data_IF_752658475570
#
_entry.id   IF_752658475570
#
_cell.length_a   1.000
_cell.length_b   1.000
_cell.length_c   1.000
_cell.angle_alpha   90.00
_cell.angle_beta   90.00
_cell.angle_gamma   90.00
#
_symmetry.space_group_name_H-M   'P 1'
#
loop_
_entity.id
_entity.type
_entity.pdbx_description
1 polymer ?
#
# COMPACT_ATOMS: atom_id res chain seq x y z
N UNK A 1 58.74 -35.02 2.68
CA UNK A 1 58.11 -33.69 2.59
C UNK A 1 57.17 -33.11 1.73
N UNK A 2 55.77 -32.94 2.18
CA UNK A 2 55.21 -32.99 3.81
C UNK A 2 54.18 -33.61 3.94
N UNK A 3 53.71 -33.57 5.59
CA UNK A 3 52.85 -35.19 5.46
C UNK A 3 51.44 -34.38 5.08
N UNK A 4 50.36 -35.36 5.00
CA UNK A 4 48.84 -34.72 5.17
C UNK A 4 48.61 -34.54 6.70
N UNK A 5 46.81 -33.59 6.62
CA UNK A 5 46.78 -33.30 8.08
C UNK A 5 45.83 -34.69 8.51
N UNK A 6 46.15 -34.80 9.65
CA UNK A 6 45.31 -35.47 10.61
C UNK A 6 43.69 -35.40 10.71
N UNK A 7 43.14 -36.12 10.29
CA UNK A 7 41.62 -35.90 10.83
C UNK A 7 40.87 -36.00 12.13
N UNK A 8 40.07 -35.08 12.70
CA UNK A 8 39.80 -35.49 14.06
C UNK A 8 38.49 -35.75 14.01
N UNK A 9 38.30 -36.71 14.56
CA UNK A 9 36.71 -37.61 15.20
C UNK A 9 35.56 -37.03 15.52
N UNK A 10 34.81 -36.50 14.88
CA UNK A 10 33.30 -36.19 15.15
C UNK A 10 32.31 -37.08 16.37
N UNK A 11 32.57 -36.62 17.20
CA UNK A 11 31.65 -38.00 18.69
C UNK A 11 29.93 -37.76 18.08
N UNK A 12 29.21 -38.72 18.03
CA UNK A 12 28.60 -38.50 17.70
C UNK A 12 27.32 -38.37 19.54
N UNK A 13 26.48 -37.68 19.84
CA UNK A 13 25.67 -37.23 20.68
C UNK A 13 24.60 -39.12 21.00
N UNK A 14 24.73 -39.46 21.91
CA UNK A 14 24.32 -40.95 22.65
C UNK A 14 22.74 -40.05 22.96
N UNK A 15 21.60 -41.39 22.55
CA UNK A 15 20.05 -41.66 23.10
C UNK A 15 20.32 -41.68 24.43
N UNK A 16 19.33 -41.26 25.32
CA UNK A 16 18.64 -41.31 26.67
C UNK A 16 17.33 -41.56 26.79
N UNK A 17 16.68 -42.79 26.13
CA UNK A 17 15.36 -42.82 26.39
C UNK A 17 14.99 -43.48 28.28
N UNK A 18 14.02 -42.75 28.41
CA UNK A 18 13.46 -43.05 29.97
C UNK A 18 12.62 -43.03 29.94
N UNK A 19 12.35 -45.00 29.70
CA UNK A 19 10.69 -45.23 30.08
C UNK A 19 10.22 -45.58 31.73
N UNK A 20 9.15 -45.13 31.55
CA UNK A 20 7.97 -44.90 32.81
C UNK A 20 6.64 -45.18 32.72
N UNK A 21 6.47 -46.78 32.66
CA UNK A 21 4.63 -46.96 33.30
C UNK A 21 5.27 -47.30 34.84
N UNK A 22 4.28 -47.72 35.67
CA UNK A 22 2.30 -48.06 35.53
C UNK A 22 1.44 -47.18 36.28
N UNK A 23 0.72 -46.92 36.35
CA UNK A 23 -0.54 -48.33 36.95
C UNK A 23 -2.11 -47.47 36.65
N UNK A 24 -2.62 -48.61 36.19
CA UNK A 24 -4.10 -48.48 36.24
C UNK A 24 -5.07 -48.83 37.53
N UNK A 25 -6.30 -48.29 37.37
CA UNK A 25 -7.47 -49.27 37.15
C UNK A 25 -8.80 -48.78 36.38
N UNK A 26 -9.37 -49.75 35.99
CA UNK A 26 -10.60 -50.74 35.83
C UNK A 26 -11.68 -50.04 36.63
N UNK A 27 -12.72 -49.88 35.75
CA UNK A 27 -14.18 -50.08 36.36
C UNK A 27 -14.76 -50.41 34.52
N UNK A 28 -15.39 -51.37 34.67
CA UNK A 28 -15.98 -52.10 33.51
C UNK A 28 -17.61 -51.61 33.09
N UNK A 29 -18.14 -51.42 32.31
CA UNK A 29 -19.42 -52.10 31.90
C UNK A 29 -19.72 -52.01 30.46
N UNK A 30 -20.27 -53.23 30.17
CA UNK A 30 -20.97 -53.56 28.80
C UNK A 30 -22.42 -52.87 28.12
N UNK A 31 -22.90 -52.78 26.54
CA UNK A 31 -23.65 -53.05 26.37
C UNK A 31 -23.96 -53.06 24.95
N UNK A 32 -24.23 -54.45 23.88
CA UNK A 32 -24.68 -54.50 22.64
C UNK A 32 -25.19 -53.40 22.15
N UNK A 33 -24.80 -53.47 20.75
CA UNK A 33 -24.73 -54.53 19.36
C UNK A 33 -26.15 -54.21 18.51
N UNK A 34 -25.91 -54.15 17.49
CA UNK A 34 -27.02 -54.70 16.16
C UNK A 34 -26.75 -54.32 14.78
N UNK A 35 -26.11 -55.20 14.40
CA UNK A 35 -26.12 -55.35 12.71
C UNK A 35 -27.21 -55.03 11.75
N UNK A 36 -26.84 -54.34 10.58
CA UNK A 36 -27.90 -54.57 9.65
C UNK A 36 -27.54 -54.16 8.28
N UNK A 37 -26.66 -55.25 7.51
CA UNK A 37 -26.08 -55.42 5.97
C UNK A 37 -27.76 -55.31 5.33
N UNK A 38 -27.45 -54.36 4.01
CA UNK A 38 -28.49 -54.72 3.47
C UNK A 38 -28.39 -53.82 1.71
N UNK A 39 -27.67 -54.45 0.80
CA UNK A 39 -27.61 -54.14 -0.66
C UNK A 39 -28.26 -55.38 -1.34
N UNK A 40 -28.56 -55.35 -2.54
CA UNK A 40 -28.21 -54.85 -3.30
C UNK A 40 -28.85 -54.17 -4.38
N UNK A 41 -28.41 -53.84 -6.14
CA UNK A 41 -28.90 -53.94 -7.41
C UNK A 41 -30.29 -52.83 -7.66
N UNK A 42 -30.84 -52.41 -8.75
CA UNK A 42 -30.26 -52.89 -10.45
C UNK A 42 -30.35 -50.94 -10.84
N UNK A 43 -29.99 -51.14 -12.06
CA UNK A 43 -29.99 -50.12 -12.90
C UNK A 43 -31.05 -50.34 -14.27
N UNK A 44 -32.12 -49.66 -14.81
CA UNK A 44 -31.14 -49.36 -16.67
C UNK A 44 -31.82 -47.85 -16.74
N UNK A 45 -31.45 -47.37 -17.69
CA UNK A 45 -31.33 -46.10 -18.40
C UNK A 45 -32.10 -45.61 -18.97
N UNK A 46 -32.52 -44.49 -19.34
CA UNK A 46 -33.45 -43.68 -20.19
C UNK A 46 -32.68 -42.54 -20.78
N UNK A 47 -31.66 -41.74 -22.12
CA UNK A 47 -32.55 -41.49 -22.75
C UNK A 47 -32.80 -40.07 -23.49
N UNK A 48 -32.29 -39.21 -23.90
CA UNK A 48 -32.76 -38.06 -24.29
C UNK A 48 -34.37 -37.29 -23.77
N UNK A 49 -33.92 -35.94 -23.70
CA UNK A 49 -34.18 -35.13 -24.92
C UNK A 49 -33.64 -33.07 -24.77
N UNK A 50 -33.19 -32.94 -25.48
CA UNK A 50 -33.13 -31.64 -25.59
C UNK A 50 -34.57 -30.59 -25.82
N UNK A 51 -34.47 -29.88 -25.23
CA UNK A 51 -35.69 -29.10 -25.72
C UNK A 51 -35.21 -27.46 -25.63
N UNK A 52 -34.63 -27.01 -26.93
CA UNK A 52 -34.65 -25.52 -27.51
C UNK A 52 -35.82 -24.69 -27.41
N UNK A 53 -36.08 -23.96 -26.72
CA UNK A 53 -37.12 -22.95 -27.25
C UNK A 53 -36.55 -21.40 -26.99
N UNK A 54 -36.43 -21.35 -28.31
CA UNK A 54 -36.02 -19.86 -29.50
C UNK A 54 -37.56 -19.21 -28.55
N UNK A 55 -37.69 -18.15 -28.54
CA UNK A 55 -38.64 -17.01 -28.37
C UNK A 55 -37.83 -15.99 -28.83
N UNK A 56 -38.16 -15.56 -30.10
CA UNK A 56 -37.92 -13.82 -30.56
C UNK A 56 -39.17 -13.18 -30.33
N UNK A 57 -39.01 -11.91 -30.09
CA UNK A 57 -39.70 -11.37 -29.36
C UNK A 57 -38.94 -9.81 -29.23
N UNK A 58 -38.67 -9.20 -30.07
CA UNK A 58 -38.64 -7.51 -30.18
C UNK A 58 -39.95 -7.31 -30.97
N UNK A 59 -40.47 -5.99 -31.56
CA UNK A 59 -40.21 -4.91 -32.13
C UNK A 59 -40.99 -3.55 -30.75
N UNK A 60 -40.66 -2.44 -30.90
CA UNK A 60 -41.47 -1.20 -31.51
C UNK A 60 -40.25 -0.54 -29.77
N UNK A 61 -39.97 0.66 -29.53
CA UNK A 61 -40.28 1.65 -30.12
C UNK A 61 -41.08 2.70 -29.24
N UNK A 62 -40.21 4.02 -29.10
CA UNK A 62 -40.27 5.50 -28.94
C UNK A 62 -41.47 5.46 -27.91
N UNK A 63 -40.81 5.87 -26.78
CA UNK A 63 -41.63 7.00 -25.53
C UNK A 63 -40.75 7.97 -25.05
N UNK A 64 -40.58 9.12 -25.75
CA UNK A 64 -40.13 10.49 -25.75
C UNK A 64 -40.78 11.03 -23.90
N UNK A 65 -40.31 10.90 -23.00
CA UNK A 65 -40.77 11.98 -22.15
C UNK A 65 -39.79 12.69 -21.21
N UNK A 66 -40.04 13.66 -21.87
CA UNK A 66 -39.63 15.31 -21.43
C UNK A 66 -39.59 15.30 -20.19
N UNK A 67 -38.58 15.81 -19.43
CA UNK A 67 -38.92 15.87 -18.12
C UNK A 67 -38.76 17.29 -17.58
N UNK A 68 -39.70 17.80 -16.96
CA UNK A 68 -39.74 19.10 -16.77
C UNK A 68 -39.24 19.87 -15.92
N UNK A 69 -38.39 21.06 -16.85
CA UNK A 69 -37.65 21.91 -15.83
C UNK A 69 -38.63 22.28 -14.66
N UNK A 70 -38.46 22.67 -13.31
CA UNK A 70 -38.92 23.48 -12.46
C UNK A 70 -37.84 23.65 -11.57
N UNK A 71 -37.73 25.31 -11.99
CA UNK A 71 -37.35 26.16 -10.91
C UNK A 71 -38.62 26.99 -10.50
N UNK A 72 -38.66 27.38 -9.06
CA UNK A 72 -39.48 28.36 -8.50
C UNK A 72 -38.75 29.64 -7.60
N UNK A 73 -38.84 30.45 -8.13
CA UNK A 73 -38.62 31.73 -7.34
C UNK A 73 -39.13 31.87 -5.98
N UNK A 74 -37.96 32.86 -5.26
CA UNK A 74 -38.56 33.90 -4.42
C UNK A 74 -39.71 34.51 -4.54
N UNK A 75 -39.95 34.98 -3.39
CA UNK A 75 -40.55 36.77 -2.73
C UNK A 75 -40.41 36.60 -1.04
N UNK A 76 -39.66 37.23 -0.47
CA UNK A 76 -39.79 39.01 -0.02
C UNK A 76 -39.28 38.65 1.29
N UNK A 77 -39.55 40.09 1.44
CA UNK A 77 -37.90 40.55 2.47
C UNK A 77 -38.55 41.61 4.29
N UNK A 78 -37.68 41.55 5.11
CA UNK A 78 -37.80 42.18 6.11
C UNK A 78 -36.67 42.35 6.81
N UNK A 79 -35.70 43.32 6.96
CA UNK A 79 -35.49 44.14 7.86
C UNK A 79 -34.64 44.30 9.11
N UNK A 80 -33.58 44.88 9.57
CA UNK A 80 -32.34 45.06 10.24
C UNK A 80 -32.86 45.75 11.79
N UNK A 81 -31.58 45.18 12.49
CA UNK A 81 -31.25 45.88 13.60
C UNK A 81 -29.61 45.00 14.17
N UNK A 82 -28.97 45.72 14.92
CA UNK A 82 -27.91 46.59 15.37
C UNK A 82 -26.78 46.50 15.50
N UNK A 83 -25.82 46.91 14.53
CA UNK A 83 -24.69 48.68 15.51
C UNK A 83 -24.05 48.01 16.84
N UNK A 84 -23.40 48.03 16.66
CA UNK A 84 -21.98 48.48 17.36
C UNK A 84 -20.67 49.00 16.37
N UNK A 85 -20.72 50.44 16.38
CA UNK A 85 -20.13 51.63 17.18
C UNK A 85 -18.66 50.91 17.62
N UNK A 86 -17.39 51.60 17.68
CA UNK A 86 -16.85 52.78 17.11
C UNK A 86 -15.13 52.83 17.24
N UNK A 87 -14.68 53.00 16.66
CA UNK A 87 -13.54 53.99 17.13
C UNK A 87 -12.52 54.22 15.62
N UNK A 88 -12.57 55.73 15.21
CA UNK A 88 -11.94 56.54 14.70
C UNK A 88 -10.25 57.29 15.56
N UNK A 89 -9.30 57.04 14.74
CA UNK A 89 -8.55 58.27 15.06
C UNK A 89 -8.19 58.69 13.48
N UNK A 90 -7.63 60.12 13.75
CA UNK A 90 -7.95 61.32 12.41
C UNK A 90 -6.78 61.79 13.24
N UNK A 91 -5.79 61.81 11.93
CA UNK A 91 -4.97 63.62 12.05
C UNK A 91 -4.53 63.37 10.41
N UNK A 92 -4.79 64.07 9.63
CA UNK A 92 -5.17 66.09 9.87
C UNK A 92 -3.85 66.74 9.48
N UNK A 93 -3.34 66.52 8.06
CA UNK A 93 -3.44 68.13 6.93
C UNK A 93 -2.32 68.68 7.55
N UNK A 94 -0.96 69.14 6.66
CA UNK A 94 -0.54 70.44 6.51
C UNK A 94 0.91 69.90 5.56
N UNK A 95 0.60 70.53 4.08
CA UNK A 95 0.52 72.10 3.51
C UNK A 95 1.86 72.35 3.94
N UNK A 96 2.83 72.16 3.06
CA UNK A 96 3.89 73.11 2.23
C UNK A 96 5.10 72.87 1.45
N UNK A 97 5.58 73.40 0.53
CA UNK A 97 6.72 73.43 -0.36
C UNK A 97 7.12 72.31 -1.67
N UNK A 98 5.84 73.15 -2.47
CA UNK A 98 6.70 73.60 -3.61
C UNK A 98 8.11 74.53 -3.77
N UNK A 99 8.90 73.54 -4.76
CA UNK A 99 10.63 74.24 -5.18
C UNK A 99 11.42 73.04 -4.48
N UNK A 100 11.38 72.10 -4.14
CA UNK A 100 12.39 71.26 -4.43
C UNK A 100 12.97 69.77 -5.08
N UNK A 101 11.85 69.59 -5.93
CA UNK A 101 11.37 68.22 -7.00
C UNK A 101 12.65 68.64 -8.13
N UNK A 102 13.43 69.50 -8.52
CA UNK A 102 14.23 69.42 -9.71
C UNK A 102 15.58 68.76 -8.91
N UNK A 103 16.26 69.03 -8.35
CA UNK A 103 17.31 68.22 -7.50
C UNK A 103 17.65 66.90 -7.03
N UNK A 104 16.37 66.73 -6.63
CA UNK A 104 15.94 65.00 -6.46
C UNK A 104 16.35 64.09 -7.47
N UNK A 105 15.35 64.71 -9.08
CA UNK A 105 15.41 64.16 -10.10
C UNK A 105 16.86 64.49 -10.77
N UNK A 106 17.57 65.33 -10.37
CA UNK A 106 18.88 65.23 -10.87
C UNK A 106 19.91 63.92 -10.35
N UNK A 107 19.41 64.15 -9.08
CA UNK A 107 19.88 62.63 -8.18
C UNK A 107 19.50 61.08 -9.17
N UNK A 108 18.04 61.14 -9.22
CA UNK A 108 17.90 59.76 -10.11
C UNK A 108 18.25 59.48 -11.21
N UNK A 109 18.37 60.88 -11.97
CA UNK A 109 19.36 60.29 -13.43
C UNK A 109 20.83 60.43 -13.27
N UNK A 110 21.28 60.84 -12.74
CA UNK A 110 22.66 60.38 -12.30
C UNK A 110 23.16 58.89 -12.01
N UNK A 111 22.21 58.67 -10.67
CA UNK A 111 21.94 57.18 -10.55
C UNK A 111 21.53 56.35 -11.47
N UNK A 112 21.02 56.81 -12.20
CA UNK A 112 20.69 55.79 -13.14
C UNK A 112 21.85 55.76 -13.95
N UNK A 113 22.24 57.14 -14.72
CA UNK A 113 23.30 56.95 -15.67
C UNK A 113 25.03 56.09 -14.97
N UNK A 114 24.97 55.99 -13.71
CA UNK A 114 26.05 55.58 -12.76
C UNK A 114 25.96 54.07 -13.23
N UNK A 115 24.85 53.47 -12.39
CA UNK A 115 24.29 51.90 -12.52
C UNK A 115 24.52 51.70 -14.29
N UNK A 116 24.65 52.13 -15.61
CA UNK A 116 24.39 51.90 -16.90
C UNK A 116 26.02 51.70 -16.75
N UNK A 117 26.99 52.96 -16.71
CA UNK A 117 27.83 52.63 -16.81
C UNK A 117 28.96 51.60 -15.66
N UNK A 118 28.64 51.49 -14.63
CA UNK A 118 29.00 50.11 -13.45
C UNK A 118 28.32 48.80 -14.48
N UNK A 119 27.26 48.82 -14.68
CA UNK A 119 26.98 47.87 -15.43
C UNK A 119 27.67 47.19 -16.59
N UNK A 120 27.92 48.44 -17.71
CA UNK A 120 28.64 48.04 -18.97
C UNK A 120 29.95 48.29 -18.58
N UNK A 121 31.14 48.52 -17.72
CA UNK A 121 32.40 48.40 -17.52
C UNK A 121 32.67 47.11 -16.24
N UNK A 122 31.73 46.08 -15.83
CA UNK A 122 31.73 45.24 -15.38
C UNK A 122 31.07 43.82 -15.90
N UNK A 123 30.42 44.23 -17.05
CA UNK A 123 30.02 43.01 -18.17
C UNK A 123 31.05 42.38 -19.16
N UNK A 124 31.93 42.61 -19.06
CA UNK A 124 33.64 41.82 -19.49
C UNK A 124 34.07 40.53 -18.53
N UNK A 125 33.13 40.23 -17.69
CA UNK A 125 33.21 38.83 -16.69
C UNK A 125 32.28 38.44 -16.79
N UNK A 126 30.80 38.26 -16.81
CA UNK A 126 30.50 37.42 -17.46
C UNK A 126 30.13 36.52 -18.84
N UNK A 127 31.28 35.46 -18.88
CA UNK A 127 31.72 34.19 -19.73
C UNK A 127 30.72 33.98 -18.68
N UNK A 128 29.28 33.44 -19.24
CA UNK A 128 28.26 32.60 -18.43
C UNK A 128 28.69 31.79 -19.17
N UNK A 129 29.48 30.63 -18.52
CA UNK A 129 29.84 29.52 -18.92
C UNK A 129 28.40 28.77 -18.29
N UNK A 130 27.85 28.14 -19.54
CA UNK A 130 26.35 27.57 -19.33
C UNK A 130 27.29 26.10 -19.57
N UNK A 131 27.76 26.25 -18.18
CA UNK A 131 28.00 24.94 -17.76
C UNK A 131 26.97 23.72 -17.37
N UNK A 132 27.27 22.87 -18.88
CA UNK A 132 25.69 22.16 -19.60
C UNK A 132 25.96 20.99 -18.45
N UNK A 133 24.85 21.42 -17.29
CA UNK A 133 23.90 20.53 -16.02
C UNK A 133 23.54 18.90 -16.72
N UNK A 134 24.24 18.35 -17.57
CA UNK A 134 23.69 17.08 -17.90
C UNK A 134 24.30 15.97 -17.44
N UNK A 135 24.76 16.11 -16.50
CA UNK A 135 25.62 15.17 -15.66
C UNK A 135 24.89 14.24 -14.92
N UNK A 136 24.21 15.08 -13.52
CA UNK A 136 22.95 14.44 -12.89
C UNK A 136 22.61 14.00 -13.36
N UNK A 137 21.63 13.64 -14.61
CA UNK A 137 20.55 13.08 -15.19
C UNK A 137 20.98 11.68 -15.71
N UNK A 138 22.07 12.14 -16.29
CA UNK A 138 22.31 10.40 -16.76
C UNK A 138 22.92 9.42 -15.76
N UNK A 139 23.61 9.77 -14.26
CA UNK A 139 23.60 9.24 -13.36
C UNK A 139 22.78 8.64 -12.47
N UNK A 140 21.47 9.60 -12.52
CA UNK A 140 19.90 8.97 -12.09
C UNK A 140 19.33 8.22 -12.99
N UNK A 141 19.50 8.05 -14.22
CA UNK A 141 19.48 6.69 -15.16
C UNK A 141 19.81 5.34 -14.94
N UNK A 142 21.13 5.84 -15.28
CA UNK A 142 21.91 4.63 -14.62
C UNK A 142 21.90 3.70 -13.34
N UNK A 143 21.69 4.66 -12.02
CA UNK A 143 21.03 4.48 -11.03
C UNK A 143 19.67 3.58 -11.36
N UNK A 144 19.15 4.06 -11.82
CA UNK A 144 17.51 3.67 -11.92
C UNK A 144 17.87 2.03 -12.74
N UNK A 145 18.14 1.98 -14.03
CA UNK A 145 18.61 0.95 -14.87
C UNK A 145 19.04 -0.34 -13.58
N UNK A 146 20.24 0.11 -12.94
CA UNK A 146 20.98 -0.81 -11.76
C UNK A 146 19.71 -1.57 -11.12
N UNK A 147 18.93 -0.72 -10.69
CA UNK A 147 17.97 -1.12 -9.57
C UNK A 147 16.82 -2.11 -9.82
N UNK A 148 16.36 -1.54 -11.07
CA UNK A 148 15.67 -2.46 -12.13
C UNK A 148 16.19 -4.01 -12.66
N UNK A 149 17.49 -3.62 -12.86
CA UNK A 149 18.31 -5.46 -13.03
C UNK A 149 18.12 -6.08 -12.04
N UNK A 150 18.64 -5.32 -10.40
CA UNK A 150 18.62 -6.06 -9.53
C UNK A 150 17.44 -6.36 -8.64
N UNK A 151 15.94 -5.96 -9.03
CA UNK A 151 14.84 -6.26 -9.02
C UNK A 151 14.78 -7.71 -9.19
N UNK A 152 14.93 -7.70 -10.61
CA UNK A 152 14.45 -8.43 -11.69
C UNK A 152 15.13 -9.74 -11.33
N UNK A 153 16.09 -9.76 -10.92
CA UNK A 153 17.19 -11.14 -10.34
C UNK A 153 17.12 -11.16 -8.66
N UNK A 154 16.35 -9.88 -8.11
CA UNK A 154 16.10 -10.64 -6.44
C UNK A 154 14.62 -11.42 -6.59
N UNK A 155 13.62 -10.80 -7.89
CA UNK A 155 12.44 -11.42 -8.08
C UNK A 155 12.43 -13.09 -8.53
N UNK A 156 13.71 -13.34 -9.28
CA UNK A 156 13.78 -14.88 -9.75
C UNK A 156 13.91 -15.21 -8.12
N UNK A 157 15.05 -14.97 -7.53
CA UNK A 157 15.63 -15.67 -6.77
C UNK A 157 14.08 -16.24 -5.70
N UNK A 158 13.09 -15.28 -5.02
CA UNK A 158 12.05 -15.20 -5.01
C UNK A 158 11.45 -16.64 -5.34
N UNK A 159 11.09 -16.41 -6.70
CA UNK A 159 10.39 -17.26 -7.61
C UNK A 159 10.87 -18.79 -7.59
N UNK A 160 11.99 -19.04 -7.25
CA UNK A 160 12.83 -19.72 -7.19
C UNK A 160 12.61 -20.49 -5.98
N UNK A 161 12.46 -19.83 -4.63
CA UNK A 161 12.05 -20.44 -3.42
C UNK A 161 10.80 -20.87 -3.18
N UNK A 162 9.47 -20.17 -4.06
CA UNK A 162 8.08 -20.21 -3.85
C UNK A 162 7.74 -20.55 -5.19
N UNK A 163 7.43 -22.65 -5.44
CA UNK A 163 7.65 -22.49 -6.69
C UNK A 163 5.89 -23.05 -7.00
N UNK A 164 5.75 -23.02 -5.90
CA UNK A 164 4.32 -23.53 -5.86
C UNK A 164 3.09 -22.32 -5.99
N UNK A 165 3.56 -21.32 -6.28
CA UNK A 165 3.10 -19.83 -6.05
C UNK A 165 2.00 -19.77 -7.97
N UNK A 166 1.30 -19.09 -8.13
CA UNK A 166 1.25 -18.38 -9.71
C UNK A 166 1.91 -18.10 -10.09
N UNK A 167 2.05 -18.03 -11.67
CA UNK A 167 3.42 -17.38 -12.70
C UNK A 167 3.07 -15.50 -12.62
N UNK A 168 1.82 -14.98 -12.61
CA UNK A 168 1.64 -13.99 -12.60
C UNK A 168 2.34 -13.06 -11.47
N UNK A 169 1.81 -13.51 -9.76
CA UNK A 169 2.54 -12.71 -9.23
C UNK A 169 4.05 -12.03 -9.13
N UNK A 170 4.69 -12.97 -9.73
CA UNK A 170 6.14 -12.41 -10.52
C UNK A 170 6.02 -11.42 -10.85
N UNK A 171 5.08 -11.00 -12.06
CA UNK A 171 5.05 -9.68 -13.26
C UNK A 171 4.31 -8.56 -12.10
N UNK A 172 3.61 -8.94 -11.69
CA UNK A 172 2.52 -7.84 -10.70
C UNK A 172 3.62 -7.46 -9.52
N UNK A 173 4.16 -8.14 -9.00
CA UNK A 173 4.93 -7.68 -7.82
C UNK A 173 6.36 -6.79 -8.35
N UNK A 174 7.14 -7.40 -9.69
CA UNK A 174 8.15 -6.56 -10.13
C UNK A 174 7.61 -5.64 -10.77
N UNK A 175 6.36 -5.37 -11.62
CA UNK A 175 5.86 -4.46 -12.18
C UNK A 175 5.56 -3.24 -11.05
N UNK A 176 4.77 -3.87 -10.42
CA UNK A 176 4.73 -3.01 -8.70
C UNK A 176 5.61 -2.05 -7.92
N UNK A 177 6.85 -2.47 -7.95
CA UNK A 177 8.38 -2.33 -7.22
C UNK A 177 8.96 -0.86 -8.44
N UNK A 178 8.88 -2.00 -9.83
CA UNK A 178 9.28 -0.77 -10.83
C UNK A 178 8.51 0.30 -10.67
N UNK A 179 7.58 0.54 -10.76
CA UNK A 179 6.52 1.82 -10.54
C UNK A 179 6.82 2.49 -9.95
N UNK A 180 7.37 2.06 -8.52
CA UNK A 180 7.59 2.94 -7.49
C UNK A 180 9.16 3.98 -7.46
N UNK A 181 10.51 2.90 -8.35
CA UNK A 181 11.62 3.18 -8.75
C UNK A 181 11.54 3.92 -10.09
N UNK A 182 10.35 4.21 -10.72
CA UNK A 182 10.46 5.10 -11.99
C UNK A 182 9.74 6.33 -12.12
N UNK A 183 8.30 6.08 -11.04
CA UNK A 183 8.01 7.05 -10.73
C UNK A 183 6.96 7.48 -9.19
N UNK A 184 7.80 7.75 -8.06
CA UNK A 184 7.85 7.61 -7.14
C UNK A 184 6.91 8.72 -6.93
N UNK A 185 5.50 8.41 -7.05
CA UNK A 185 4.60 10.27 -6.87
C UNK A 185 3.06 9.15 -5.70
N UNK A 186 2.99 7.96 -5.55
CA UNK A 186 2.42 7.42 -5.22
C UNK A 186 2.60 5.90 -4.70
N UNK A 187 2.18 5.51 -3.55
CA UNK A 187 2.44 4.06 -3.14
C UNK A 187 2.35 3.40 -4.09
N UNK A 188 2.71 1.90 -3.85
CA UNK A 188 2.68 0.51 -4.20
C UNK A 188 2.22 0.01 -3.44
N UNK A 189 1.25 -0.86 -3.16
CA UNK A 189 0.54 -1.64 -2.36
C UNK A 189 0.35 -2.78 -2.81
N UNK A 190 0.32 -3.90 -1.90
CA UNK A 190 0.37 -5.24 -2.32
C UNK A 190 0.03 -5.74 -0.70
N UNK A 191 -1.40 -6.46 -1.37
CA UNK A 191 -1.89 -7.47 -0.30
C UNK A 191 -1.99 -8.77 -0.37
N UNK A 192 -1.30 -9.50 0.83
CA UNK A 192 -1.63 -11.22 0.37
C UNK A 192 -2.06 -11.29 1.41
N UNK A 193 -2.77 -12.75 1.31
CA UNK A 193 -3.47 -13.73 1.84
C UNK A 193 -3.03 -15.07 2.10
N UNK A 194 -3.76 -15.86 2.82
CA UNK A 194 -3.04 -17.29 2.82
C UNK A 194 -4.25 -17.70 4.30
N UNK A 195 -3.93 -18.79 4.33
CA UNK A 195 -4.63 -19.95 5.60
C UNK A 195 -3.46 -19.77 6.33
N UNK A 196 -2.13 -20.07 5.79
CA UNK A 196 -0.81 -20.07 6.42
C UNK A 196 0.02 -18.98 6.68
N UNK A 197 0.13 -18.91 8.30
CA UNK A 197 1.00 -17.71 8.18
C UNK A 197 2.33 -17.78 7.67
N UNK A 198 3.19 -19.07 7.81
CA UNK A 198 4.34 -18.87 7.71
C UNK A 198 5.03 -18.50 5.98
N UNK A 199 4.39 -19.56 4.82
CA UNK A 199 4.97 -19.45 3.64
C UNK A 199 4.07 -17.66 3.32
N UNK A 200 2.80 -17.01 4.10
CA UNK A 200 2.64 -15.82 3.35
C UNK A 200 4.20 -14.46 3.97
N UNK A 201 4.00 -15.02 5.55
CA UNK A 201 4.87 -13.69 5.97
C UNK A 201 6.46 -13.99 5.17
N UNK A 202 6.58 -15.39 5.09
CA UNK A 202 8.23 -15.45 4.60
C UNK A 202 8.01 -14.93 3.00
N UNK A 203 7.08 -14.77 2.24
CA UNK A 203 6.81 -14.04 1.11
C UNK A 203 7.12 -12.53 1.10
N UNK A 204 6.23 -11.92 1.92
CA UNK A 204 5.76 -10.34 2.31
C UNK A 204 7.58 -10.22 2.63
N UNK A 205 8.31 -11.02 3.37
CA UNK A 205 9.95 -10.43 4.14
C UNK A 205 10.39 -10.52 2.84
N UNK A 206 10.66 -11.57 2.30
CA UNK A 206 11.52 -11.56 1.25
C UNK A 206 11.17 -10.52 -0.37
N UNK A 207 9.87 -9.99 -0.58
CA UNK A 207 9.22 -8.77 -1.28
C UNK A 207 9.48 -7.95 -0.68
N UNK A 208 9.93 -7.55 1.03
CA UNK A 208 10.57 -6.39 1.66
C UNK A 208 11.95 -6.62 1.79
N UNK A 209 12.79 -7.12 1.28
CA UNK A 209 14.16 -7.31 1.36
C UNK A 209 14.62 -6.89 -0.35
N UNK A 210 13.59 -7.27 -1.27
CA UNK A 210 14.21 -7.04 -2.84
C UNK A 210 13.45 -5.32 -3.11
N UNK A 211 12.76 -5.44 -2.24
CA UNK A 211 11.89 -3.46 -2.44
C UNK A 211 12.90 -2.56 -1.82
N UNK A 212 13.26 -3.29 -0.62
CA UNK A 212 14.22 -2.41 0.10
C UNK A 212 15.79 -1.88 -0.86
N UNK A 213 15.80 -3.34 -1.07
CA UNK A 213 17.70 -3.13 -2.31
C UNK A 213 17.12 -2.24 -3.47
N UNK A 214 15.88 -2.76 -4.18
CA UNK A 214 15.72 -1.54 -5.32
C UNK A 214 15.50 -0.11 -4.91
N UNK A 215 14.76 0.23 -3.52
CA UNK A 215 14.85 1.83 -3.00
C UNK A 215 16.26 2.19 -2.37
N UNK A 216 17.21 1.56 -2.17
CA UNK A 216 18.18 1.56 -1.57
C UNK A 216 17.92 2.40 -0.11
N UNK A 217 17.15 1.70 0.78
CA UNK A 217 16.29 1.60 1.93
C UNK A 217 17.37 0.50 2.93
N UNK A 218 17.71 1.02 3.96
CA UNK A 218 18.46 0.32 4.75
C UNK A 218 17.66 -0.81 5.56
N UNK A 219 16.45 -0.36 5.98
CA UNK A 219 15.81 -1.08 6.72
C UNK A 219 14.23 -1.10 6.18
N UNK A 220 13.29 -2.37 6.43
CA UNK A 220 12.16 -2.43 6.29
C UNK A 220 11.63 -2.43 7.34
N UNK A 221 10.44 -1.24 7.78
CA UNK A 221 9.37 -1.28 8.58
C UNK A 221 8.26 -2.53 8.45
N UNK A 222 8.85 -3.24 10.02
CA UNK A 222 7.20 -4.31 10.04
C UNK A 222 6.66 -3.78 11.42
N UNK A 223 5.35 -4.38 10.99
CA UNK A 223 4.24 -3.59 12.06
C UNK A 223 3.52 -4.64 12.36
N UNK A 224 3.42 -4.99 13.63
CA UNK A 224 2.13 -5.90 13.82
C UNK A 224 1.18 -4.95 14.60
N UNK A 225 0.05 -6.06 14.59
CA UNK A 225 -1.56 -5.10 15.13
C UNK A 225 -1.10 -4.05 16.37
N UNK A 226 -0.41 -4.66 17.59
CA UNK A 226 0.19 -3.83 18.19
C UNK A 226 0.52 -2.75 18.21
N UNK A 227 1.86 -2.45 17.42
CA UNK A 227 2.26 -1.36 17.15
C UNK A 227 1.70 0.01 16.15
N UNK A 228 0.40 -0.43 15.58
CA UNK A 228 -0.61 0.39 15.19
C UNK A 228 -1.42 0.84 16.33
N UNK A 229 -1.32 0.09 17.72
CA UNK A 229 -2.36 0.87 18.34
C UNK A 229 -4.01 0.34 18.04
N UNK A 230 -4.53 1.24 19.18
CA UNK A 230 -6.14 1.39 18.81
C UNK A 230 -6.50 2.44 18.09
N UNK A 231 -5.37 3.86 18.33
CA UNK A 231 -6.02 5.10 17.86
C UNK A 231 -5.31 5.68 16.42
N UNK A 232 -6.42 6.05 15.66
CA UNK A 232 -5.87 6.16 13.99
C UNK A 232 -4.73 8.07 14.60
N UNK A 233 -4.75 8.86 15.30
CA UNK A 233 -4.00 9.63 15.22
C UNK A 233 -2.75 8.95 15.69
N UNK A 234 -2.21 8.62 16.51
CA UNK A 234 -0.69 7.96 17.19
C UNK A 234 -0.39 6.75 16.22
N UNK A 235 -1.05 6.52 15.49
CA UNK A 235 -0.65 4.98 14.73
C UNK A 235 -0.16 6.40 13.49
N UNK A 236 -0.34 7.09 12.71
CA UNK A 236 0.46 8.66 11.89
C UNK A 236 1.38 8.73 12.42
N UNK A 237 1.04 9.79 13.53
CA UNK A 237 2.01 10.40 14.24
C UNK A 237 3.55 9.57 14.38
N UNK A 238 3.08 8.60 15.15
CA UNK A 238 4.50 7.47 15.28
C UNK A 238 5.12 7.06 14.19
N UNK A 239 4.78 6.72 13.06
CA UNK A 239 4.99 6.07 11.61
C UNK A 239 5.57 7.32 11.02
N UNK A 240 4.65 7.70 10.72
CA UNK A 240 5.40 9.07 9.21
C UNK A 240 7.06 8.90 9.54
N UNK A 241 7.92 9.15 10.33
CA UNK A 241 9.17 9.73 10.27
C UNK A 241 9.71 8.07 10.16
N UNK A 242 9.68 7.18 11.15
CA UNK A 242 9.83 5.61 10.65
C UNK A 242 9.47 5.13 8.72
N UNK A 243 8.19 5.20 8.49
CA UNK A 243 7.89 5.13 6.63
C UNK A 243 8.89 6.57 5.59
N UNK A 244 9.04 7.63 6.46
CA UNK A 244 9.49 8.65 5.72
C UNK A 244 11.24 8.03 4.81
N UNK A 245 11.46 7.37 6.00
CA UNK A 245 13.13 6.99 6.18
C UNK A 245 13.13 5.52 5.39
N UNK A 246 12.18 4.26 5.78
CA UNK A 246 12.44 3.09 5.68
C UNK A 246 11.80 2.77 3.89
N UNK A 247 11.08 3.89 4.03
CA UNK A 247 9.98 3.47 2.54
C UNK A 247 9.35 2.09 2.06
N UNK A 248 9.96 0.96 2.78
CA UNK A 248 8.91 -0.46 2.98
C UNK A 248 8.62 -0.36 4.23
N UNK A 249 7.54 -1.23 3.94
CA UNK A 249 6.51 -1.35 5.18
C UNK A 249 5.36 -2.34 5.03
N UNK A 250 5.80 -3.50 6.10
CA UNK A 250 5.33 -4.78 5.74
C UNK A 250 4.48 -4.81 7.11
N UNK A 251 2.76 -5.26 7.16
CA UNK A 251 1.79 -4.91 8.05
C UNK A 251 1.65 -6.79 8.27
N UNK A 252 1.69 -6.89 9.33
CA UNK A 252 1.29 -7.99 9.45
C UNK A 252 -0.23 -8.05 10.44
N UNK A 253 -1.00 -9.35 9.97
CA UNK A 253 -1.84 -9.56 10.14
C UNK A 253 -2.98 -8.61 10.16
N UNK A 254 -3.56 -7.87 8.87
CA UNK A 254 -4.28 -6.62 8.79
C UNK A 254 -5.46 -6.83 9.12
N UNK A 255 -6.18 -7.60 9.42
CA UNK A 255 -7.93 -8.53 9.97
C UNK A 255 -7.43 -8.34 11.52
N UNK A 256 -5.90 -8.45 12.53
CA UNK A 256 -6.40 -8.33 13.54
C UNK A 256 -5.83 -6.91 13.86
N UNK A 257 -6.22 -5.60 13.45
CA UNK A 257 -5.81 -4.49 13.65
C UNK A 257 -7.14 -4.07 14.08
N UNK A 258 -6.32 -3.31 15.23
CA UNK A 258 -7.99 -2.29 15.29
C UNK A 258 -8.77 -1.07 15.00
N UNK A 259 -10.08 -1.69 14.41
CA UNK A 259 -10.92 -0.86 13.35
C UNK A 259 -10.68 0.99 13.35
N UNK A 260 -10.62 0.86 14.70
CA UNK A 260 -9.86 2.90 14.69
C UNK A 260 -8.72 2.89 14.21
N UNK A 261 -8.00 2.06 14.39
CA UNK A 261 -6.31 2.29 13.74
C UNK A 261 -6.45 1.47 12.38
N UNK A 262 -7.29 0.48 11.57
CA UNK A 262 -7.09 0.58 10.83
C UNK A 262 -7.77 1.76 9.19
N UNK A 263 -8.19 3.22 9.98
CA UNK A 263 -8.56 4.16 8.97
C UNK A 263 -7.16 5.04 8.67
N UNK A 264 -5.59 4.34 9.73
CA UNK A 264 -4.22 4.85 9.30
C UNK A 264 -4.31 4.70 7.76
N UNK A 265 -4.82 3.65 7.55
CA UNK A 265 -4.53 3.31 5.87
C UNK A 265 -5.38 3.86 4.78
N UNK A 266 -6.53 4.76 5.21
CA UNK A 266 -6.58 5.96 4.48
C UNK A 266 -5.87 6.97 3.74
N UNK A 267 -4.66 7.44 4.92
CA UNK A 267 -3.72 8.16 4.23
C UNK A 267 -2.52 7.30 4.12
N UNK A 268 -2.35 6.18 4.60
CA UNK A 268 -0.81 5.31 4.14
C UNK A 268 -0.48 4.71 2.61
N UNK A 269 -2.47 4.71 2.34
CA UNK A 269 -2.71 4.10 0.69
C UNK A 269 -3.49 4.83 0.33
N UNK A 270 -3.09 6.54 0.24
CA UNK A 270 -4.35 6.97 -0.71
C UNK A 270 -3.11 6.53 -2.07
N UNK A 271 -3.40 6.74 -3.03
CA UNK A 271 -3.07 7.05 -4.79
C UNK A 271 -2.55 8.60 -4.77
N UNK A 272 -3.70 9.24 -4.35
CA UNK A 272 -3.36 11.36 -4.87
C UNK A 272 -2.54 12.06 -3.63
N UNK A 273 -2.70 11.77 -2.50
CA UNK A 273 -2.03 12.11 -1.45
C UNK A 273 -1.79 11.50 -0.09
N UNK A 274 -0.90 10.91 -0.61
CA UNK A 274 -0.25 9.55 0.64
C UNK A 274 0.41 10.69 1.36
N UNK A 275 0.48 9.50 2.60
CA UNK A 275 1.55 10.37 3.73
C UNK A 275 2.72 9.84 3.47
N UNK A 276 3.43 9.00 2.44
CA UNK A 276 4.78 9.02 1.71
C UNK A 276 4.64 8.47 0.71
N UNK A 277 4.79 9.31 -0.44
CA UNK A 277 4.54 8.99 -2.08
C UNK A 277 5.11 7.80 -2.62
N UNK A 278 6.83 7.77 -2.04
CA UNK A 278 7.69 6.75 -2.27
C UNK A 278 7.67 5.71 -1.09
N UNK A 279 6.10 4.93 -1.48
CA UNK A 279 6.30 3.90 -0.21
C UNK A 279 5.91 2.19 -0.90
N UNK A 280 6.05 1.26 -0.23
CA UNK A 280 6.04 -0.01 -0.77
C UNK A 280 5.33 -0.23 0.47
N UNK A 281 4.16 -0.53 0.32
CA UNK A 281 2.92 -1.41 1.67
C UNK A 281 2.97 -2.71 1.62
N UNK A 282 3.27 -3.87 1.94
CA UNK A 282 2.79 -5.30 1.90
C UNK A 282 2.03 -5.49 3.11
N UNK A 283 0.75 -5.62 2.66
CA UNK A 283 -0.54 -5.94 3.73
C UNK A 283 -0.42 -7.64 4.00
N UNK A 284 -0.59 -8.10 4.92
CA UNK A 284 -0.60 -9.29 4.89
C UNK A 284 -1.94 -9.74 5.59
N UNK A 285 -2.88 -11.01 5.61
CA UNK A 285 -4.38 -11.37 5.62
C UNK A 285 -4.08 -13.01 6.13
N UNK A 286 -4.15 -13.64 7.24
CA UNK A 286 -4.88 -14.77 7.32
C UNK A 286 -5.96 -15.29 7.51
N UNK A 287 -6.32 -15.76 6.69
CA UNK A 287 -7.93 -16.16 6.25
C UNK A 287 -7.68 -17.44 5.18
N UNK A 288 -8.69 -18.25 6.18
CA UNK A 288 -9.48 -19.41 5.45
C UNK A 288 -10.65 -19.58 4.69
N UNK A 289 -10.55 -20.39 3.85
CA UNK A 289 -11.87 -21.04 2.78
C UNK A 289 -12.21 -19.86 1.52
N UNK A 290 -10.91 -19.82 0.97
CA UNK A 290 -10.89 -18.86 -0.49
C UNK A 290 -11.30 -20.67 -0.95
N UNK A 291 -12.30 -20.32 -2.11
CA UNK A 291 -12.42 -20.93 -2.80
C UNK A 291 -13.17 -21.15 -4.22
N UNK A 292 -12.67 -20.39 -4.82
CA UNK A 292 -13.14 -19.91 -6.59
C UNK A 292 -13.41 -18.86 -7.06
N UNK A 293 -13.77 -17.63 -5.14
CA UNK A 293 -14.51 -16.28 -6.46
C UNK A 293 -13.18 -15.34 -6.81
N UNK A 294 -13.42 -14.25 -7.27
CA UNK A 294 -12.36 -13.21 -7.77
C UNK A 294 -11.83 -12.73 -6.18
N UNK A 295 -10.30 -13.26 -6.52
CA UNK A 295 -9.39 -12.14 -5.05
C UNK A 295 -9.56 -11.16 -4.73
N UNK A 296 -10.15 -10.56 -5.67
CA UNK A 296 -10.23 -8.91 -4.87
C UNK A 296 -11.76 -8.72 -4.11
N UNK A 297 -13.11 -9.50 -4.77
CA UNK A 297 -14.42 -9.74 -4.05
C UNK A 297 -13.97 -10.42 -2.90
N UNK A 298 -13.37 -11.46 -2.79
CA UNK A 298 -13.08 -12.41 -1.44
C UNK A 298 -12.10 -11.56 -0.35
N UNK A 299 -11.27 -10.79 -0.69
CA UNK A 299 -10.47 -9.66 0.16
C UNK A 299 -11.47 -8.98 0.69
N UNK A 300 -12.14 -7.58 -0.25
CA UNK A 300 -12.71 -6.72 0.61
C UNK A 300 -14.27 -7.59 0.95
N UNK A 301 -14.84 -8.79 0.91
CA UNK A 301 -15.78 -8.86 1.59
C UNK A 301 -15.60 -9.66 3.18
N UNK A 302 -14.04 -9.59 3.10
CA UNK A 302 -13.30 -9.91 4.78
C UNK A 302 -13.10 -8.87 4.83
N UNK A 303 -12.49 -7.56 4.62
CA UNK A 303 -12.47 -6.37 5.19
C UNK A 303 -13.40 -6.10 5.39
N UNK A 304 -14.84 -5.87 4.61
CA UNK A 304 -16.45 -5.41 4.61
C UNK A 304 -16.62 -6.15 6.14
N UNK A 305 -16.41 -7.31 6.21
CA UNK A 305 -17.15 -7.85 7.10
C UNK A 305 -16.14 -7.46 8.86
N UNK A 306 -15.42 -7.35 8.28
CA UNK A 306 -14.18 -6.97 10.17
C UNK A 306 -15.15 -5.45 10.06
N UNK A 307 -14.95 -4.67 9.36
CA UNK A 307 -15.02 -3.35 9.80
C UNK A 307 -16.59 -2.55 9.78
N UNK A 308 -17.59 -3.18 8.82
CA UNK A 308 -18.90 -2.77 9.12
C UNK A 308 -19.17 -2.91 10.36
N UNK A 309 -20.31 -2.04 11.02
CA UNK A 309 -20.73 -1.28 11.92
C UNK A 309 -19.54 -0.73 12.97
N UNK A 310 -18.44 -0.87 12.02
CA UNK A 310 -17.21 0.01 13.28
C UNK A 310 -16.88 1.43 12.05
N UNK A 311 -17.16 1.85 11.25
CA UNK A 311 -16.72 2.82 10.64
C UNK A 311 -18.31 2.98 9.58
N UNK A 312 -18.15 3.97 9.65
CA UNK A 312 -19.17 5.31 8.99
C UNK A 312 -19.13 4.10 7.30
N UNK A 313 -20.24 3.98 6.63
CA UNK A 313 -20.29 3.01 5.23
C UNK A 313 -19.54 3.72 4.45
N UNK A 314 -19.69 5.12 3.92
CA UNK A 314 -18.46 5.83 3.26
C UNK A 314 -17.05 5.77 2.92
N UNK A 315 -17.02 5.60 4.64
CA UNK A 315 -15.51 5.70 4.88
C UNK A 315 -14.90 4.33 4.54
N UNK A 316 -15.96 2.79 4.72
CA UNK A 316 -15.33 2.05 5.19
C UNK A 316 -15.06 1.44 3.30
N UNK A 317 -15.98 1.84 2.43
CA UNK A 317 -16.11 1.79 0.76
C UNK A 317 -14.72 2.52 0.22
N UNK A 318 -14.15 3.60 0.82
CA UNK A 318 -13.39 4.31 0.58
C UNK A 318 -11.83 3.69 1.06
N UNK A 319 -11.64 3.19 2.18
CA UNK A 319 -10.78 2.04 2.66
C UNK A 319 -10.59 0.76 2.55
N UNK A 320 -11.48 0.29 2.24
CA UNK A 320 -11.20 -1.17 1.80
C UNK A 320 -10.79 -0.67 0.02
N UNK A 321 -11.07 -0.09 -0.99
CA UNK A 321 -10.96 0.41 -2.20
C UNK A 321 -9.42 0.13 -2.16
N UNK A 322 -8.76 1.43 -1.07
CA UNK A 322 -7.62 2.27 -1.20
C UNK A 322 -6.54 0.88 -1.06
N UNK A 323 -7.32 0.36 0.30
CA UNK A 323 -6.00 -1.12 0.32
C UNK A 323 -5.74 -2.17 -0.45
N UNK A 324 -7.43 -2.42 -1.38
CA UNK A 324 -7.39 -3.34 -2.48
C UNK A 324 -6.58 -2.66 -3.76
N UNK A 325 -6.21 -1.51 -4.14
CA UNK A 325 -6.15 -0.96 -5.26
C UNK A 325 -4.89 -1.18 -6.28
N UNK A 326 -3.71 -2.12 -5.22
CA UNK A 326 -2.93 -2.50 -5.70
C UNK A 326 -2.92 -4.05 -6.26
N UNK A 327 -1.69 -5.27 -5.93
CA UNK A 327 -1.76 -5.99 -6.20
C UNK A 327 -2.22 -7.14 -5.46
N UNK A 328 -3.39 -8.23 -5.45
CA UNK A 328 -4.06 -8.74 -4.51
C UNK A 328 -3.52 -10.50 -5.34
N UNK A 329 -2.38 -10.88 -3.69
CA UNK A 329 -2.02 -11.92 -3.83
C UNK A 329 -2.11 -13.09 -3.10
N UNK A 330 -2.83 -14.34 -3.74
CA UNK A 330 -2.78 -15.38 -2.81
C UNK A 330 -1.99 -16.67 -2.41
N UNK A 331 -1.33 -16.72 -1.52
CA UNK A 331 -0.12 -17.37 -1.38
C UNK A 331 -0.57 -18.22 -1.07
N UNK A 332 -0.14 -19.49 -1.90
CA UNK A 332 -0.37 -20.91 -1.59
C UNK A 332 0.90 -21.45 -0.52
N UNK A 333 0.67 -22.43 -0.42
CA UNK A 333 1.43 -23.94 0.96
C UNK A 333 2.38 -23.77 0.43
N UNK A 334 3.48 -23.77 1.25
CA UNK A 334 4.92 -23.94 0.70
C UNK A 334 5.56 -25.06 1.63
N UNK A 335 5.30 -26.41 1.29
CA UNK A 335 6.09 -27.23 1.90
C UNK A 335 7.25 -27.14 2.18
N UNK A 336 8.14 -26.53 1.30
CA UNK A 336 9.74 -26.54 1.16
C UNK A 336 9.95 -25.50 2.23
N UNK A 337 9.34 -24.38 2.28
CA UNK A 337 9.61 -23.07 3.33
C UNK A 337 9.06 -23.33 4.96
N UNK A 338 9.66 -24.40 5.78
CA UNK A 338 9.37 -25.00 7.07
C UNK A 338 9.37 -23.64 8.12
N UNK A 339 10.48 -23.04 8.03
CA UNK A 339 10.93 -21.64 8.60
C UNK A 339 11.24 -20.55 7.88
N UNK A 340 11.01 -18.76 8.60
CA UNK A 340 11.84 -17.29 7.83
C UNK A 340 13.07 -17.80 8.38
N UNK A 341 14.01 -17.87 7.89
CA UNK A 341 15.03 -17.62 7.82
C UNK A 341 15.14 -15.90 9.10
N UNK A 342 14.42 -14.95 9.23
CA UNK A 342 14.57 -13.29 8.67
C UNK A 342 14.09 -13.09 10.27
N UNK A 343 13.48 -13.58 11.62
CA UNK A 343 13.51 -13.67 12.80
C UNK A 343 14.79 -13.56 13.64
N UNK A 344 15.35 -12.20 13.16
CA UNK A 344 17.00 -11.90 14.36
C UNK A 344 16.22 -11.07 15.53
#
# INVERSE_FOLDING_TARGET
MLSPPKSIPFKSPTSRSRSRTPTVPESENSTSGSDSEGSPETAPGYSSRSRSSVVSGSPRQSSTSEIHRRTPRTPGPQAPRDRFDTSKTSTRNSGKQFQHNYLCWGCVVILGIFLVIWGALNSDAMDVSFGETQEPELNEKKMMFEALENLGKNIDDIRARFREQYPSIWRDLEAGIAEVIRNPRRPTIFLLFSSEDNPMFCLAKMIGNASKTALRSEEDLLLSPEDLGNDYGMALEKLKGKIQRQKVVIVEHLLDIHPEAMKAFHNLCDRENPLVKEAIYILTMKIDGYTNEKLIEFVEKQLTLKLQGKIDEEKLQALITRMTDGAIIHVQPEPGVKSCPLRY
#
